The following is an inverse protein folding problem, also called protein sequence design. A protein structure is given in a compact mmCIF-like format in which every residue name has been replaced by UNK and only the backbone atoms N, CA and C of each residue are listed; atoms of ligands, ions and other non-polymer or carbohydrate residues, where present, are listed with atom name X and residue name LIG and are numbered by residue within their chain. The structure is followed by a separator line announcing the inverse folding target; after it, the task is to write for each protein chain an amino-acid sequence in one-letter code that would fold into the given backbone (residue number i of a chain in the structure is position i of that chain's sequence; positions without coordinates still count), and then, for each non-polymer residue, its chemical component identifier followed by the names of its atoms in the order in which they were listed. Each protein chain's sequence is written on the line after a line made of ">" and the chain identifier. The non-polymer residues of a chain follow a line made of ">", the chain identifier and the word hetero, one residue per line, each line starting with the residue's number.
data_IF_288750420613
#
_entry.id   IF_288750420613
#
_cell.length_a   1.000
_cell.length_b   1.000
_cell.length_c   1.000
_cell.angle_alpha   90.00
_cell.angle_beta   90.00
_cell.angle_gamma   90.00
#
_symmetry.space_group_name_H-M   'P 1'
#
loop_
_entity.id
_entity.type
_entity.pdbx_description
1 polymer ?
#
# COMPACT_ATOMS: atom_id res chain seq x y z
N UNK A 1 -37.94 48.93 34.95
CA UNK A 1 -37.74 47.63 35.49
C UNK A 1 -37.93 46.58 34.76
N UNK A 2 -37.65 47.18 32.86
CA UNK A 2 -37.94 45.83 31.56
C UNK A 2 -36.43 45.65 31.08
N UNK A 3 -35.83 47.09 31.16
CA UNK A 3 -34.02 46.97 31.19
C UNK A 3 -33.35 45.88 31.79
N UNK A 4 -33.53 45.62 32.59
CA UNK A 4 -32.57 44.30 33.03
C UNK A 4 -33.58 42.71 32.76
N UNK A 5 -34.28 42.61 32.52
CA UNK A 5 -34.69 41.41 31.50
C UNK A 5 -34.52 40.94 30.37
N UNK A 6 -34.39 42.01 29.40
CA UNK A 6 -34.05 41.72 28.39
C UNK A 6 -32.12 41.88 28.50
N UNK A 7 -31.29 42.55 29.28
CA UNK A 7 -29.93 42.10 29.62
C UNK A 7 -29.71 40.85 30.06
N UNK A 8 -30.82 39.93 31.01
CA UNK A 8 -30.76 38.89 31.53
C UNK A 8 -30.84 37.75 30.16
N UNK A 9 -32.11 38.26 29.19
CA UNK A 9 -32.15 36.71 28.47
C UNK A 9 -30.91 37.11 27.04
N UNK A 10 -30.14 38.47 26.86
CA UNK A 10 -29.36 38.60 25.93
C UNK A 10 -28.21 37.44 26.39
N UNK A 11 -27.58 37.82 27.52
CA UNK A 11 -27.00 37.20 28.50
C UNK A 11 -27.09 35.40 28.41
N UNK A 12 -28.14 35.20 28.09
CA UNK A 12 -28.29 34.02 28.70
C UNK A 12 -28.38 33.00 27.05
N UNK A 13 -28.60 33.76 25.87
CA UNK A 13 -28.23 33.96 24.81
C UNK A 13 -26.89 33.80 24.36
N UNK A 14 -26.37 34.19 25.16
CA UNK A 14 -24.90 34.64 24.40
C UNK A 14 -24.00 33.61 25.32
N UNK A 15 -24.21 32.80 26.28
CA UNK A 15 -23.83 31.71 27.36
C UNK A 15 -24.27 30.62 26.60
N UNK A 16 -25.23 30.14 26.13
CA UNK A 16 -25.68 29.03 24.95
C UNK A 16 -25.24 29.20 23.95
N UNK A 17 -24.84 29.91 23.20
CA UNK A 17 -23.90 29.75 21.98
C UNK A 17 -22.73 29.82 22.22
N UNK A 18 -21.96 30.06 23.15
CA UNK A 18 -20.79 30.06 23.56
C UNK A 18 -20.80 28.04 23.73
N UNK A 19 -21.68 27.72 24.94
CA UNK A 19 -21.67 26.17 25.14
C UNK A 19 -21.57 25.27 23.76
N UNK A 20 -22.39 25.54 22.69
CA UNK A 20 -22.61 25.38 21.47
C UNK A 20 -21.74 25.18 20.48
N UNK A 21 -21.04 26.26 20.69
CA UNK A 21 -19.75 26.27 19.67
C UNK A 21 -18.18 25.98 20.73
N UNK A 22 -18.60 25.09 21.71
CA UNK A 22 -17.55 24.85 22.62
C UNK A 22 -17.84 22.89 22.67
N UNK A 23 -19.03 22.61 22.64
CA UNK A 23 -19.28 21.49 22.20
C UNK A 23 -18.74 21.03 21.09
N UNK A 24 -19.36 21.96 19.34
CA UNK A 24 -18.93 21.71 18.44
C UNK A 24 -17.32 21.90 17.91
N UNK A 25 -16.29 22.39 18.96
CA UNK A 25 -15.62 22.28 19.01
C UNK A 25 -15.00 21.29 19.41
N UNK A 26 -15.15 20.55 20.23
CA UNK A 26 -14.74 19.38 21.36
C UNK A 26 -15.08 18.09 20.03
N UNK A 27 -16.22 18.25 19.10
CA UNK A 27 -16.39 16.90 18.23
C UNK A 27 -15.07 17.30 17.28
N UNK A 28 -14.50 18.30 16.91
CA UNK A 28 -13.84 18.63 15.62
C UNK A 28 -12.48 17.81 16.18
N UNK A 29 -11.92 17.44 17.41
CA UNK A 29 -10.80 16.89 17.88
C UNK A 29 -10.44 15.56 17.51
N UNK A 30 -11.76 15.02 17.43
CA UNK A 30 -11.81 13.63 17.16
C UNK A 30 -10.88 12.65 15.75
N UNK A 31 -9.97 13.63 15.36
CA UNK A 31 -9.57 13.16 14.04
C UNK A 31 -8.09 12.01 14.51
N UNK A 32 -8.37 10.49 14.07
CA UNK A 32 -7.65 9.72 14.33
C UNK A 32 -6.69 9.35 13.15
N UNK A 33 -5.80 9.21 13.13
CA UNK A 33 -4.78 8.61 11.77
C UNK A 33 -4.41 7.73 12.53
N UNK A 34 -4.70 6.35 12.13
CA UNK A 34 -4.09 5.25 12.45
C UNK A 34 -3.20 4.30 11.37
N UNK A 35 -1.82 3.71 11.15
CA UNK A 35 -1.66 3.09 9.86
C UNK A 35 -1.16 1.81 10.78
N UNK A 36 -2.07 0.98 10.13
CA UNK A 36 -1.74 -0.77 10.74
C UNK A 36 -1.20 -1.72 10.07
N UNK A 37 0.07 -2.28 10.35
CA UNK A 37 0.56 -3.06 9.36
C UNK A 37 -0.37 -4.59 9.51
N UNK A 38 -0.17 -4.88 8.44
CA UNK A 38 -1.35 -6.25 8.40
C UNK A 38 -0.40 -7.65 8.62
N UNK A 39 -0.25 -8.09 9.89
CA UNK A 39 0.66 -9.58 10.06
C UNK A 39 -0.80 -10.68 9.21
N UNK A 40 -1.50 -10.91 8.52
CA UNK A 40 -2.43 -11.95 8.29
C UNK A 40 -1.70 -12.47 6.63
N UNK A 41 -2.65 -13.34 6.23
CA UNK A 41 -2.60 -13.46 5.00
C UNK A 41 -3.09 -12.42 4.19
N UNK A 42 -2.46 -12.09 3.37
CA UNK A 42 -2.90 -10.99 2.32
C UNK A 42 -4.50 -11.36 1.72
N UNK A 43 -5.25 -10.72 1.37
CA UNK A 43 -6.24 -9.99 1.00
C UNK A 43 -5.87 -10.06 -0.63
N UNK A 44 -6.82 -10.43 -1.54
CA UNK A 44 -6.70 -10.22 -2.78
C UNK A 44 -6.54 -8.86 -3.47
N UNK A 45 -7.05 -7.79 -2.59
CA UNK A 45 -6.39 -6.09 -3.12
C UNK A 45 -5.04 -6.25 -2.89
N UNK A 46 -4.47 -6.86 -1.51
CA UNK A 46 -2.80 -6.32 -1.23
C UNK A 46 -2.21 -7.30 -2.39
N UNK A 47 -2.74 -8.32 -2.22
CA UNK A 47 -2.17 -9.28 -3.60
C UNK A 47 -1.70 -8.64 -5.12
N UNK A 48 -3.19 -8.13 -5.21
CA UNK A 48 -3.32 -7.15 -6.80
C UNK A 48 -2.35 -6.01 -6.64
N UNK A 49 -1.96 -5.41 -5.81
CA UNK A 49 -1.51 -4.25 -5.12
C UNK A 49 0.13 -4.53 -5.59
N UNK A 50 0.40 -5.72 -5.08
CA UNK A 50 2.05 -6.22 -4.78
C UNK A 50 2.14 -6.29 -6.21
N UNK A 51 1.45 -7.02 -6.87
CA UNK A 51 2.09 -8.06 -8.22
C UNK A 51 1.73 -6.97 -9.12
N UNK A 52 1.17 -6.02 -8.99
CA UNK A 52 0.96 -4.89 -10.45
C UNK A 52 1.95 -4.24 -9.95
N UNK A 53 2.65 -3.35 -8.76
CA UNK A 53 3.95 -2.41 -8.60
C UNK A 53 4.91 -3.70 -9.01
N UNK A 54 4.96 -4.90 -8.78
CA UNK A 54 6.23 -5.59 -9.87
C UNK A 54 6.26 -5.53 -11.17
N UNK A 55 4.97 -5.66 -11.29
CA UNK A 55 5.32 -5.86 -12.96
C UNK A 55 5.18 -4.32 -13.66
N UNK A 56 4.70 -3.39 -12.96
CA UNK A 56 4.81 -1.59 -13.46
C UNK A 56 6.25 -1.35 -13.42
N UNK A 57 7.09 -1.95 -12.16
CA UNK A 57 8.57 -1.55 -12.09
C UNK A 57 9.29 -2.28 -13.09
N UNK A 58 8.96 -3.01 -13.72
CA UNK A 58 9.89 -3.53 -14.57
C UNK A 58 9.11 -3.22 -16.41
N UNK A 59 7.82 -3.00 -16.32
CA UNK A 59 7.46 -2.53 -17.34
C UNK A 59 8.05 -0.56 -17.71
N UNK A 60 8.45 0.02 -16.96
CA UNK A 60 8.69 1.22 -16.60
C UNK A 60 10.08 1.33 -17.45
N UNK A 61 10.79 0.43 -17.42
CA UNK A 61 12.25 -0.01 -18.31
C UNK A 61 12.21 -1.05 -19.70
N UNK A 62 11.23 -0.98 -20.63
CA UNK A 62 10.90 -2.04 -21.23
C UNK A 62 12.48 -2.57 -22.29
N UNK A 63 13.52 -1.33 -22.20
CA UNK A 63 14.42 -1.35 -23.57
C UNK A 63 16.25 -1.61 -22.57
N UNK A 64 15.64 -1.20 -21.07
CA UNK A 64 17.10 -1.51 -20.63
C UNK A 64 17.71 -2.80 -20.71
N UNK A 65 18.92 -2.97 -21.81
CA UNK A 65 19.43 -4.20 -22.20
C UNK A 65 20.13 -3.99 -20.58
N UNK A 66 20.30 -4.85 -20.16
CA UNK A 66 20.91 -5.36 -18.91
C UNK A 66 22.79 -5.56 -19.80
N UNK A 67 23.51 -5.33 -18.72
CA UNK A 67 24.85 -5.18 -19.23
C UNK A 67 25.37 -6.92 -19.73
N UNK A 68 24.75 -7.91 -20.19
CA UNK A 68 25.12 -8.89 -21.09
C UNK A 68 24.30 -9.03 -22.08
N UNK A 69 24.80 -10.00 -23.54
CA UNK A 69 24.72 -10.13 -24.41
C UNK A 69 23.02 -10.99 -24.55
N UNK A 70 22.23 -10.29 -25.33
CA UNK A 70 21.09 -11.29 -25.73
C UNK A 70 21.22 -12.43 -26.04
N UNK A 71 19.95 -13.23 -25.41
CA UNK A 71 20.22 -14.82 -25.81
C UNK A 71 21.16 -15.53 -24.89
N UNK A 72 22.11 -14.98 -23.97
CA UNK A 72 22.44 -15.32 -22.95
C UNK A 72 22.02 -16.40 -22.06
N UNK A 73 22.45 -17.21 -21.19
CA UNK A 73 21.63 -17.94 -20.20
C UNK A 73 22.12 -17.58 -19.12
N UNK A 74 21.14 -17.96 -18.39
CA UNK A 74 21.05 -17.01 -17.03
C UNK A 74 20.38 -18.16 -15.86
N UNK A 75 20.57 -17.46 -14.94
CA UNK A 75 20.31 -18.43 -13.67
C UNK A 75 19.95 -17.71 -12.29
N UNK A 76 19.37 -17.14 -11.79
CA UNK A 76 18.44 -16.30 -11.01
C UNK A 76 18.10 -16.78 -9.89
N UNK A 77 18.80 -16.00 -9.17
CA UNK A 77 18.87 -16.17 -7.39
C UNK A 77 17.75 -14.91 -7.05
N UNK A 78 17.58 -14.89 -5.38
CA UNK A 78 16.96 -13.91 -4.44
C UNK A 78 17.51 -14.50 -3.59
N UNK A 79 17.33 -12.79 -3.42
CA UNK A 79 17.71 -12.21 -1.66
C UNK A 79 16.79 -10.82 -1.08
N UNK A 80 16.84 -11.08 0.02
CA UNK A 80 16.26 -9.86 0.73
C UNK A 80 15.30 -10.62 1.77
N UNK A 81 14.53 -9.36 2.57
CA UNK A 81 13.48 -9.82 3.45
C UNK A 81 11.91 -10.34 3.37
N UNK A 82 11.41 -10.14 2.19
CA UNK A 82 10.09 -10.15 1.69
C UNK A 82 9.92 -11.41 1.72
N UNK A 83 8.41 -12.43 1.84
CA UNK A 83 8.02 -13.30 1.49
C UNK A 83 7.50 -13.80 0.16
N UNK A 84 7.71 -12.58 -0.36
CA UNK A 84 6.97 -13.23 -1.71
C UNK A 84 8.16 -13.26 -2.56
N UNK A 85 9.42 -13.80 -2.03
CA UNK A 85 10.54 -14.13 -3.29
C UNK A 85 10.08 -14.81 -4.76
N UNK A 86 8.81 -15.74 -4.38
CA UNK A 86 8.79 -17.13 -5.13
C UNK A 86 8.24 -16.36 -6.13
N UNK A 87 7.14 -15.18 -6.18
CA UNK A 87 6.18 -14.55 -6.96
C UNK A 87 7.41 -13.72 -7.61
N UNK A 88 8.50 -13.19 -6.88
CA UNK A 88 9.30 -11.60 -7.95
C UNK A 88 10.22 -13.07 -9.16
N UNK A 89 10.53 -13.95 -8.16
CA UNK A 89 11.53 -14.85 -9.30
C UNK A 89 10.52 -15.73 -10.38
N UNK A 90 9.40 -15.69 -10.00
CA UNK A 90 8.12 -16.32 -11.65
C UNK A 90 8.00 -15.04 -12.92
N UNK A 91 8.15 -13.66 -12.21
CA UNK A 91 7.83 -12.62 -12.96
C UNK A 91 8.97 -12.30 -13.54
N UNK A 92 10.15 -12.27 -12.35
CA UNK A 92 11.39 -11.45 -13.55
C UNK A 92 11.62 -12.55 -14.34
N UNK A 93 11.77 -14.06 -14.19
CA UNK A 93 11.80 -15.04 -15.14
C UNK A 93 11.42 -14.87 -16.27
N UNK A 94 9.89 -14.65 -16.36
CA UNK A 94 8.83 -14.47 -17.46
C UNK A 94 9.58 -13.19 -18.12
N UNK A 95 9.56 -11.80 -17.51
CA UNK A 95 10.08 -10.73 -18.23
C UNK A 95 11.64 -11.34 -18.88
N UNK A 96 12.79 -12.08 -18.27
CA UNK A 96 13.84 -12.17 -19.30
C UNK A 96 13.54 -12.54 -19.92
N UNK A 97 12.66 -13.58 -20.26
CA UNK A 97 12.36 -14.55 -21.21
C UNK A 97 11.43 -13.73 -22.40
N UNK A 98 10.79 -12.48 -22.25
CA UNK A 98 10.45 -11.61 -23.38
C UNK A 98 11.20 -10.50 -23.93
N UNK A 99 12.50 -10.26 -22.83
CA UNK A 99 13.78 -9.60 -23.24
C UNK A 99 15.02 -10.96 -24.14
N UNK A 100 14.57 -11.59 -23.90
CA UNK A 100 15.28 -12.66 -24.84
C UNK A 100 16.16 -13.96 -24.27
N UNK A 101 16.36 -13.51 -22.97
CA UNK A 101 17.18 -14.29 -22.14
C UNK A 101 16.85 -15.68 -22.04
N UNK A 102 17.91 -16.64 -21.93
CA UNK A 102 17.21 -18.39 -21.79
C UNK A 102 17.40 -18.48 -19.79
N UNK A 103 16.42 -18.38 -19.28
CA UNK A 103 16.78 -18.90 -17.64
C UNK A 103 17.17 -20.42 -17.26
N UNK A 104 17.46 -20.34 -17.14
CA UNK A 104 18.59 -22.01 -16.71
C UNK A 104 17.89 -22.04 -15.03
N UNK A 105 17.67 -23.20 -14.67
CA UNK A 105 17.37 -23.75 -13.83
C UNK A 105 18.78 -24.19 -12.68
N UNK A 106 19.56 -24.93 -13.40
CA UNK A 106 20.97 -25.06 -13.24
C UNK A 106 22.03 -23.93 -13.45
N UNK A 107 23.01 -24.15 -12.72
CA UNK A 107 23.59 -23.44 -12.49
C UNK A 107 24.91 -23.60 -14.07
N UNK A 108 24.57 -24.93 -13.81
CA UNK A 108 25.78 -25.82 -14.76
C UNK A 108 25.54 -25.45 -16.19
N UNK A 109 24.14 -25.07 -16.81
CA UNK A 109 24.01 -24.12 -18.14
C UNK A 109 23.71 -22.87 -18.18
N UNK A 110 24.45 -22.06 -17.10
CA UNK A 110 24.31 -20.75 -17.36
C UNK A 110 25.53 -20.46 -17.54
N UNK A 111 25.51 -19.20 -17.81
CA UNK A 111 26.88 -18.13 -18.00
C UNK A 111 26.60 -17.05 -17.39
N UNK A 112 25.94 -16.74 -17.09
CA UNK A 112 25.39 -15.69 -16.11
C UNK A 112 24.24 -15.79 -14.45
N UNK A 113 24.43 -15.50 -13.73
CA UNK A 113 24.28 -15.50 -12.45
C UNK A 113 23.69 -14.54 -12.45
N UNK A 114 22.27 -14.04 -12.18
CA UNK A 114 21.20 -12.61 -11.88
C UNK A 114 20.83 -13.07 -10.82
N UNK A 115 21.13 -12.18 -9.50
CA UNK A 115 20.94 -12.00 -8.03
C UNK A 115 19.59 -10.83 -8.35
N UNK A 116 18.44 -11.88 -7.74
CA UNK A 116 17.06 -10.16 -7.43
C UNK A 116 17.14 -9.91 -6.11
N UNK A 117 17.70 -9.00 -5.85
CA UNK A 117 17.94 -8.17 -4.47
C UNK A 117 16.81 -7.43 -3.93
N UNK A 118 16.15 -7.89 -3.34
CA UNK A 118 14.41 -6.84 -2.37
C UNK A 118 14.90 -5.76 -1.75
N UNK A 119 14.89 -4.76 -1.98
CA UNK A 119 14.83 -3.93 -0.96
C UNK A 119 13.28 -4.00 -0.03
N UNK A 120 12.56 -3.96 -0.80
CA UNK A 120 11.66 -3.29 -0.22
C UNK A 120 10.34 -4.24 -0.98
N UNK A 121 8.86 -4.79 -0.58
CA UNK A 121 8.19 -5.36 -1.18
C UNK A 121 6.88 -5.71 -0.12
N UNK A 122 5.71 -4.80 -0.81
CA UNK A 122 4.92 -5.06 0.37
C UNK A 122 3.80 -3.91 0.62
N UNK A 123 2.70 -3.74 1.21
CA UNK A 123 1.69 -3.07 1.43
C UNK A 123 1.94 -2.09 2.47
N UNK A 124 1.20 -1.02 2.82
CA UNK A 124 0.72 0.14 3.35
C UNK A 124 -0.49 0.34 3.69
N UNK A 125 -1.31 0.48 4.11
CA UNK A 125 -2.45 0.96 5.42
C UNK A 125 -2.37 1.54 5.71
N UNK A 126 -2.96 2.82 5.77
CA UNK A 126 -3.52 4.10 6.17
C UNK A 126 -5.07 4.71 6.18
N UNK A 127 -5.49 4.75 7.52
CA UNK A 127 -6.94 5.68 7.96
C UNK A 127 -7.41 7.02 7.99
N UNK A 128 -7.96 7.08 7.84
CA UNK A 128 -8.81 8.73 8.51
C UNK A 128 -9.92 8.46 9.08
N UNK A 129 -10.04 8.62 9.78
CA UNK A 129 -11.61 8.33 10.50
C UNK A 129 -12.29 9.28 11.34
N UNK A 130 -13.50 10.20 10.81
CA UNK A 130 -14.11 11.09 11.26
C UNK A 130 -15.75 10.74 11.65
N UNK A 131 -15.80 10.43 13.49
CA UNK A 131 -17.04 10.34 13.65
C UNK A 131 -16.86 9.67 15.36
N UNK A 132 -18.06 8.18 14.93
CA UNK A 132 -18.20 7.85 16.61
C UNK A 132 -17.28 6.48 16.32
N UNK A 133 -16.53 6.03 17.46
CA UNK A 133 -15.80 4.87 16.51
C UNK A 133 -16.79 3.62 17.66
N UNK A 134 -16.62 2.30 16.86
CA UNK A 134 -17.12 1.24 17.49
C UNK A 134 -16.79 0.67 18.75
N UNK A 135 -17.81 0.85 20.06
CA UNK A 135 -17.85 0.87 21.13
C UNK A 135 -17.99 -0.53 21.32
N UNK A 136 -17.23 -1.74 22.34
CA UNK A 136 -17.93 -2.44 22.73
C UNK A 136 -17.39 -2.44 24.05
N UNK A 137 -18.33 -2.83 24.84
CA UNK A 137 -18.66 -2.28 26.43
C UNK A 137 -18.85 -3.54 27.34
N UNK A 138 -17.23 -4.30 28.16
CA UNK A 138 -17.83 -5.46 28.71
C UNK A 138 -18.22 -5.62 29.81
N UNK A 139 -18.87 -4.64 29.98
CA UNK A 139 -19.86 -4.65 31.24
C UNK A 139 -21.53 -4.24 31.07
N UNK A 140 -21.48 -3.96 29.90
CA UNK A 140 -22.79 -3.49 29.65
C UNK A 140 -22.84 -4.34 28.33
N UNK A 141 -24.10 -5.40 27.73
CA UNK A 141 -23.72 -6.15 26.43
C UNK A 141 -24.53 -5.24 25.27
N UNK A 142 -23.93 -3.85 25.65
CA UNK A 142 -24.52 -2.96 24.39
C UNK A 142 -23.31 -3.02 23.17
N UNK A 143 -23.27 -3.39 21.69
CA UNK A 143 -22.13 -2.76 21.02
C UNK A 143 -22.62 -1.86 19.64
N UNK A 144 -21.96 -0.57 20.12
CA UNK A 144 -22.46 0.22 19.32
C UNK A 144 -21.64 0.58 17.81
N UNK A 145 -22.37 0.09 16.49
CA UNK A 145 -21.21 -0.01 15.39
C UNK A 145 -20.74 1.48 15.45
N UNK A 146 -19.64 1.52 14.15
CA UNK A 146 -18.81 2.43 14.00
C UNK A 146 -20.15 3.37 13.57
N UNK A 147 -19.81 4.81 13.79
CA UNK A 147 -20.46 5.67 12.56
C UNK A 147 -19.56 6.88 12.62
N UNK A 148 -19.42 6.53 11.39
CA UNK A 148 -18.61 7.24 10.67
C UNK A 148 -19.40 8.39 9.81
N UNK A 149 -18.91 9.89 10.25
CA UNK A 149 -18.61 10.98 9.49
C UNK A 149 -18.61 10.63 7.96
N UNK A 150 -17.08 10.43 7.95
CA UNK A 150 -15.96 10.30 7.19
C UNK A 150 -15.09 9.31 7.61
N UNK A 151 -14.73 8.62 6.27
CA UNK A 151 -13.93 6.91 6.77
C UNK A 151 -13.09 7.66 5.39
N UNK A 152 -11.96 7.56 5.29
CA UNK A 152 -10.97 7.31 4.52
C UNK A 152 -10.19 6.16 4.55
N UNK A 153 -9.51 5.03 3.88
CA UNK A 153 -8.64 3.49 3.75
C UNK A 153 -7.99 3.75 2.71
N UNK A 154 -5.95 4.10 2.57
CA UNK A 154 -5.55 4.54 1.92
C UNK A 154 -4.63 2.92 2.14
N UNK A 155 -4.15 1.94 1.19
CA UNK A 155 -3.99 1.16 0.57
C UNK A 155 -2.97 1.26 -0.67
N UNK A 156 -1.23 0.94 -0.10
CA UNK A 156 -0.17 1.04 -1.12
C UNK A 156 0.47 0.12 -1.24
N UNK A 157 0.48 -0.31 -2.65
CA UNK A 157 1.32 -1.13 -2.63
C UNK A 157 2.69 -1.02 -3.52
N UNK A 158 3.92 -1.61 -3.15
CA UNK A 158 5.24 -1.05 -3.01
C UNK A 158 6.18 -2.22 -3.67
N UNK A 159 7.14 -2.04 -4.39
CA UNK A 159 8.07 -2.40 -5.04
C UNK A 159 9.38 -1.67 -5.30
N UNK A 160 10.11 -2.21 -4.64
CA UNK A 160 11.83 -1.52 -4.61
C UNK A 160 12.76 -2.89 -4.92
N UNK A 161 13.27 -2.94 -5.92
CA UNK A 161 14.46 -4.00 -6.53
C UNK A 161 15.24 -4.06 -7.56
N UNK A 162 16.52 -4.76 -7.49
CA UNK A 162 17.49 -4.72 -8.26
C UNK A 162 18.20 -5.85 -8.85
N UNK A 163 19.34 -6.15 -9.28
CA UNK A 163 19.78 -6.69 -10.19
C UNK A 163 21.30 -7.22 -9.80
N UNK A 164 21.81 -7.78 -9.07
CA UNK A 164 23.15 -8.02 -8.73
C UNK A 164 24.02 -9.51 -10.38
N UNK A 165 24.64 -8.87 -10.86
CA UNK A 165 25.03 -10.16 -11.79
C UNK A 165 26.12 -10.28 -11.93
N UNK A 166 26.55 -11.79 -11.85
CA UNK A 166 27.54 -12.52 -12.26
C UNK A 166 27.71 -13.30 -13.13
N UNK A 167 29.21 -13.39 -13.63
CA UNK A 167 29.60 -14.26 -14.53
C UNK A 167 30.00 -15.61 -13.95
N UNK A 168 29.22 -16.48 -14.83
CA UNK A 168 30.02 -18.18 -14.19
C UNK A 168 30.69 -18.59 -14.93
N UNK A 169 31.91 -19.71 -14.59
CA UNK A 169 31.61 -20.12 -13.21
C UNK A 169 32.47 -19.39 -11.99
N UNK A 170 33.19 -18.60 -12.20
CA UNK A 170 33.85 -17.35 -12.00
C UNK A 170 33.77 -16.82 -10.60
N UNK A 171 32.18 -16.64 -10.74
CA UNK A 171 31.34 -15.78 -9.49
C UNK A 171 31.84 -14.10 -9.64
N UNK A 172 32.18 -13.89 -10.95
CA UNK A 172 32.73 -12.48 -10.94
C UNK A 172 32.15 -11.47 -11.04
N UNK A 173 31.63 -10.14 -10.53
CA UNK A 173 30.74 -9.51 -10.27
C UNK A 173 30.98 -8.74 -11.68
N UNK A 174 29.39 -8.69 -12.38
CA UNK A 174 29.84 -7.70 -14.02
C UNK A 174 28.88 -6.26 -13.59
N UNK A 175 28.08 -6.20 -12.91
CA UNK A 175 27.65 -4.80 -13.06
C UNK A 175 26.40 -5.30 -11.84
N UNK A 176 25.91 -4.49 -11.05
CA UNK A 176 23.93 -3.79 -10.83
C UNK A 176 23.50 -2.94 -11.67
N UNK A 177 22.23 -3.33 -11.71
CA UNK A 177 20.93 -2.68 -12.78
C UNK A 177 20.87 -1.49 -11.76
N UNK A 178 20.16 -0.47 -12.34
CA UNK A 178 19.22 0.73 -11.36
C UNK A 178 18.19 -0.04 -10.86
N UNK A 179 17.48 0.47 -9.82
CA UNK A 179 16.76 0.04 -9.07
C UNK A 179 14.94 0.02 -9.85
N UNK A 180 14.53 -0.94 -10.02
CA UNK A 180 13.15 -0.67 -10.17
C UNK A 180 12.47 -0.84 -9.26
N UNK A 181 11.82 0.40 -9.52
CA UNK A 181 10.68 1.00 -8.48
C UNK A 181 9.04 1.75 -9.27
N UNK A 182 8.41 0.67 -8.28
CA UNK A 182 6.61 1.65 -8.53
C UNK A 182 6.06 1.27 -7.64
N UNK A 183 4.91 2.13 -7.85
CA UNK A 183 3.87 2.02 -6.33
C UNK A 183 2.50 1.66 -7.36
N UNK A 184 1.59 1.24 -6.49
CA UNK A 184 0.23 1.26 -6.78
C UNK A 184 -0.93 1.75 -6.07
N UNK A 185 -1.79 1.97 -5.72
CA UNK A 185 -2.78 2.05 -4.71
C UNK A 185 -4.56 2.01 -4.71
N UNK A 186 -5.20 1.63 -3.62
CA UNK A 186 -6.62 1.36 -3.63
C UNK A 186 -6.79 2.27 -2.54
N UNK A 187 -7.59 3.11 -3.04
CA UNK A 187 -8.57 4.42 -1.96
C UNK A 187 -9.67 3.99 -1.78
N UNK A 188 -10.19 3.96 -0.50
CA UNK A 188 -12.02 4.00 0.20
C UNK A 188 -11.98 4.97 0.73
N UNK A 189 -13.82 5.76 -0.27
CA UNK A 189 -13.95 6.92 0.89
C UNK A 189 -15.10 6.76 1.46
N UNK A 190 -15.60 6.90 2.30
CA UNK A 190 -17.10 6.81 2.94
C UNK A 190 -17.45 7.65 3.54
N UNK A 191 -18.84 8.72 3.12
CA UNK A 191 -18.97 9.95 3.57
C UNK A 191 -20.87 9.79 4.47
N UNK A 192 -21.27 10.25 5.07
CA UNK A 192 -22.18 10.27 5.79
C UNK A 192 -22.65 8.92 6.15
N UNK A 193 -22.08 8.24 6.61
CA UNK A 193 -22.27 6.69 6.47
C UNK A 193 -22.89 5.58 5.82
N UNK A 194 -22.88 6.35 4.24
CA UNK A 194 -23.61 5.48 3.34
C UNK A 194 -22.64 5.66 2.16
N UNK A 195 -22.45 6.88 1.58
CA UNK A 195 -22.15 7.12 0.30
C UNK A 195 -20.24 6.72 -0.01
N UNK A 196 -19.64 5.76 -0.45
CA UNK A 196 -18.74 5.37 -0.50
C UNK A 196 -18.40 5.54 -2.14
N UNK A 197 -17.16 6.12 -1.75
CA UNK A 197 -16.49 6.28 -3.52
C UNK A 197 -14.98 5.32 -3.21
N UNK A 198 -14.50 4.86 -4.57
CA UNK A 198 -12.96 4.53 -4.81
C UNK A 198 -12.49 4.54 -5.82
N UNK A 199 -11.01 5.19 -5.28
CA UNK A 199 -9.88 5.56 -6.49
C UNK A 199 -8.89 4.42 -6.47
N UNK A 200 -8.51 4.02 -7.69
CA UNK A 200 -7.61 2.89 -7.70
C UNK A 200 -6.83 3.32 -9.28
N UNK A 201 -5.55 2.77 -9.07
CA UNK A 201 -5.11 2.64 -10.38
C UNK A 201 -4.56 1.19 -10.53
N UNK A 202 -5.10 0.37 -10.02
CA UNK A 202 -5.28 -1.25 -10.74
C UNK A 202 -6.20 -1.60 -11.42
N UNK A 203 -5.41 -2.23 -12.64
CA UNK A 203 -6.31 -3.04 -13.83
C UNK A 203 -7.68 -3.05 -13.16
N UNK A 204 -7.84 -3.76 -12.75
CA UNK A 204 -9.14 -4.83 -12.26
C UNK A 204 -9.40 -5.43 -10.57
N UNK A 205 -9.58 -3.99 -10.15
CA UNK A 205 -10.00 -4.36 -8.52
C UNK A 205 -11.29 -4.81 -7.78
N UNK A 206 -10.62 -6.07 -7.12
CA UNK A 206 -11.81 -6.63 -6.24
C UNK A 206 -12.82 -5.83 -6.11
N UNK A 207 -14.19 -6.28 -6.08
CA UNK A 207 -15.43 -5.29 -6.16
C UNK A 207 -15.70 -5.95 -4.52
N UNK A 208 -16.17 -4.35 -3.95
CA UNK A 208 -16.12 -4.59 -2.62
C UNK A 208 -17.97 -5.07 -2.00
N UNK A 209 -17.80 -6.10 -1.41
CA UNK A 209 -18.98 -6.50 -1.19
C UNK A 209 -19.42 -5.47 0.31
#
# INVERSE_FOLDING_TARGET
>A
MNNNKERSAMIQKMVKIIYLGAALAYLLTACSTTQTMTNSLRTPTEQLLISEAVMRSLSKRPESALPIPRGASVKLDISGISLDKDFILGVVAGWLGQQGYRVQRSAENAIYRINIVINSLGTELGNTFVGVPAIQASLIPISLPELAIYKAEYQTGYANFYFDIFELPSNRFVASSSPFIADTFFNAYTALFVFTHKSTDLVSPPPLR
#
